data_IF_417890713550
#
_entry.id   IF_417890713550
#
_cell.length_a   1.000
_cell.length_b   1.000
_cell.length_c   1.000
_cell.angle_alpha   90.00
_cell.angle_beta   90.00
_cell.angle_gamma   90.00
#
_symmetry.space_group_name_H-M   'P 1'
#
loop_
_entity.id
_entity.type
_entity.pdbx_description
1 polymer ?
#
# COMPACT_ATOMS: atom_id res chain seq x y z
N UNK A 1 9.88 17.48 16.17
CA UNK A 1 8.37 17.25 16.47
C UNK A 1 7.91 15.56 16.70
N UNK A 2 8.02 14.62 15.37
CA UNK A 2 7.90 13.07 14.93
C UNK A 2 9.31 12.23 15.39
N UNK A 3 10.31 13.20 15.61
CA UNK A 3 11.53 11.96 16.03
C UNK A 3 11.09 12.20 18.23
N UNK A 4 11.16 13.49 18.34
CA UNK A 4 10.25 13.60 19.59
C UNK A 4 9.19 12.86 20.54
N UNK A 5 7.83 12.85 19.54
CA UNK A 5 7.02 11.95 19.72
C UNK A 5 7.56 10.36 19.85
N UNK A 6 7.91 10.15 18.62
CA UNK A 6 9.12 8.43 18.97
C UNK A 6 10.07 8.66 20.44
N UNK A 7 11.38 9.01 20.42
CA UNK A 7 11.72 9.52 21.49
C UNK A 7 10.89 9.16 22.78
N UNK A 8 9.66 10.19 23.13
CA UNK A 8 8.74 9.66 23.79
C UNK A 8 7.95 8.82 24.45
N UNK A 9 7.96 7.94 23.31
CA UNK A 9 7.18 6.69 23.74
C UNK A 9 8.02 5.54 23.82
N UNK A 10 9.33 5.65 23.15
CA UNK A 10 9.90 4.37 23.52
C UNK A 10 10.54 4.65 24.99
N UNK A 11 10.44 5.62 26.08
CA UNK A 11 10.53 5.85 27.23
C UNK A 11 9.56 5.15 28.06
N UNK A 12 8.66 4.84 27.33
CA UNK A 12 7.10 4.19 28.19
C UNK A 12 7.98 2.41 28.02
N UNK A 13 6.95 2.24 29.58
CA UNK A 13 7.35 0.39 29.34
C UNK A 13 6.50 -0.10 28.91
N UNK A 14 5.29 0.55 28.25
CA UNK A 14 4.33 -0.17 27.11
C UNK A 14 4.08 0.50 26.40
N UNK A 15 5.08 0.87 25.32
CA UNK A 15 4.95 1.88 23.49
C UNK A 15 3.78 1.82 23.13
N UNK A 16 2.96 3.10 22.92
CA UNK A 16 1.89 3.19 22.08
C UNK A 16 1.66 2.62 21.10
N UNK A 17 2.82 2.78 20.22
CA UNK A 17 3.31 2.53 19.03
C UNK A 17 3.90 0.81 18.90
N UNK A 18 3.92 -0.22 18.77
CA UNK A 18 4.72 -1.40 18.70
C UNK A 18 5.52 -1.82 17.48
N UNK A 19 5.55 -1.44 16.47
CA UNK A 19 5.76 -1.65 15.09
C UNK A 19 6.81 -0.22 14.70
N UNK A 20 7.12 0.81 15.21
CA UNK A 20 7.98 1.83 15.18
C UNK A 20 9.23 1.78 15.54
N UNK A 21 10.06 1.87 14.25
CA UNK A 21 11.44 1.83 14.05
C UNK A 21 12.18 3.07 13.90
N UNK A 22 13.58 3.36 14.36
CA UNK A 22 14.31 4.21 13.81
C UNK A 22 14.43 4.24 11.94
N UNK A 23 14.14 2.83 10.98
CA UNK A 23 13.98 2.83 10.16
C UNK A 23 12.72 3.44 9.77
N UNK A 24 11.80 3.94 10.37
CA UNK A 24 10.64 4.40 9.98
C UNK A 24 10.97 5.82 9.95
N UNK A 25 11.63 6.38 10.38
CA UNK A 25 12.43 7.90 10.44
C UNK A 25 13.22 8.63 9.63
N UNK A 26 13.94 7.34 9.90
CA UNK A 26 15.65 7.36 8.83
C UNK A 26 15.36 6.48 7.67
N UNK A 27 14.81 6.01 6.61
CA UNK A 27 14.56 5.49 5.62
C UNK A 27 16.10 5.52 4.92
N UNK A 28 16.35 4.48 4.91
CA UNK A 28 17.54 4.39 3.78
C UNK A 28 17.21 4.33 2.25
N UNK A 29 17.94 4.29 1.41
CA UNK A 29 17.73 4.19 -0.20
C UNK A 29 17.14 2.98 -0.54
N UNK A 30 17.20 1.53 -0.02
CA UNK A 30 16.36 0.32 0.22
C UNK A 30 15.03 0.30 1.05
N UNK A 31 14.88 1.00 2.03
CA UNK A 31 14.13 0.99 3.13
C UNK A 31 12.52 1.92 2.21
N UNK A 32 12.94 2.81 1.92
CA UNK A 32 11.65 3.73 0.73
C UNK A 32 10.98 3.13 0.22
N UNK A 33 11.43 1.93 -0.60
CA UNK A 33 9.97 1.31 -1.27
C UNK A 33 9.20 0.49 -0.43
N UNK A 34 9.64 0.14 0.62
CA UNK A 34 8.93 -0.81 1.77
C UNK A 34 7.89 0.25 2.24
N UNK A 35 6.80 -0.07 1.55
CA UNK A 35 5.27 0.92 1.68
C UNK A 35 5.11 -0.06 3.33
N UNK A 36 4.96 -0.85 3.65
CA UNK A 36 4.90 -1.31 4.98
C UNK A 36 5.24 -0.24 6.19
N UNK A 37 6.93 0.46 6.06
CA UNK A 37 7.30 1.69 7.14
C UNK A 37 6.18 2.82 6.40
N UNK A 38 6.20 3.25 5.56
CA UNK A 38 4.72 4.56 5.46
C UNK A 38 3.46 4.05 5.62
N UNK A 39 2.92 3.02 5.94
CA UNK A 39 1.45 2.62 6.91
C UNK A 39 1.51 2.11 8.04
N UNK A 40 2.92 2.21 8.44
CA UNK A 40 3.08 2.21 9.91
C UNK A 40 3.42 3.27 10.57
N UNK A 41 3.59 4.21 9.74
CA UNK A 41 4.05 5.68 10.04
C UNK A 41 2.36 6.58 10.00
N UNK A 42 1.44 5.92 8.67
CA UNK A 42 0.27 7.07 8.53
C UNK A 42 -0.87 6.26 9.01
N UNK A 43 -0.94 4.96 10.31
CA UNK A 43 -1.97 4.33 10.57
C UNK A 43 -2.64 5.01 11.82
N UNK A 44 -3.43 4.37 12.55
CA UNK A 44 -4.31 4.75 14.05
C UNK A 44 -3.46 4.33 14.81
N UNK A 45 -2.19 3.51 15.14
CA UNK A 45 -1.24 3.58 15.72
C UNK A 45 -0.82 4.51 16.02
N UNK A 46 -0.06 5.20 15.09
CA UNK A 46 0.77 6.85 15.11
C UNK A 46 -0.01 7.43 15.80
N UNK A 47 -1.90 7.54 15.33
CA UNK A 47 -2.33 8.98 15.30
C UNK A 47 -2.91 8.86 16.61
N UNK A 48 -3.10 7.44 17.71
CA UNK A 48 -3.19 7.67 18.78
C UNK A 48 -1.61 8.06 19.86
N UNK A 49 -0.56 7.24 19.52
CA UNK A 49 0.77 7.46 19.70
C UNK A 49 0.84 9.46 19.81
N UNK A 50 0.72 10.12 18.43
CA UNK A 50 0.80 11.47 18.46
C UNK A 50 -0.21 12.10 19.18
N UNK A 51 -1.75 11.42 19.71
CA UNK A 51 -2.42 12.36 20.21
C UNK A 51 -1.79 12.17 21.83
N UNK A 52 -1.45 11.34 22.21
CA UNK A 52 -0.76 10.83 23.83
C UNK A 52 0.13 12.02 23.94
N UNK A 53 0.68 12.24 23.02
CA UNK A 53 2.32 13.12 23.29
C UNK A 53 1.80 14.56 22.99
N UNK A 54 1.21 14.82 22.66
CA UNK A 54 0.54 15.78 22.41
C UNK A 54 -0.31 16.60 23.65
N UNK A 55 -0.78 15.82 24.15
CA UNK A 55 -1.26 15.93 25.86
C UNK A 55 -0.38 16.40 26.67
N UNK A 56 1.21 16.19 26.31
CA UNK A 56 2.55 16.10 26.96
C UNK A 56 3.08 17.29 26.79
N UNK A 57 2.52 18.11 25.60
CA UNK A 57 3.07 19.45 25.21
C UNK A 57 2.45 20.73 25.67
N UNK A 58 3.03 22.14 25.95
CA UNK A 58 2.50 23.31 26.06
C UNK A 58 1.53 23.25 25.06
N UNK A 59 0.60 24.27 25.50
CA UNK A 59 -0.79 24.69 25.14
C UNK A 59 -0.25 24.95 23.52
N UNK A 60 0.86 26.22 23.57
CA UNK A 60 1.03 26.85 22.21
C UNK A 60 1.90 25.93 21.35
N UNK A 61 2.56 25.00 22.22
CA UNK A 61 3.21 23.80 21.38
C UNK A 61 1.84 22.64 20.94
N UNK A 62 0.88 22.37 21.32
CA UNK A 62 -0.71 21.76 20.96
C UNK A 62 -1.02 22.54 19.64
N UNK A 63 -0.83 23.53 19.57
CA UNK A 63 -1.68 24.53 18.54
C UNK A 63 -0.86 24.17 17.71
N UNK A 64 0.42 24.43 17.32
CA UNK A 64 1.58 23.94 16.31
C UNK A 64 1.29 22.53 16.21
N UNK A 65 0.59 21.98 16.81
CA UNK A 65 1.15 20.31 16.85
C UNK A 65 -0.08 19.64 16.28
N UNK A 66 -1.63 20.57 16.25
CA UNK A 66 -2.89 20.62 15.60
C UNK A 66 -2.90 20.00 14.38
N UNK A 67 -2.28 20.67 13.19
CA UNK A 67 -2.30 20.18 12.37
C UNK A 67 -1.74 19.13 11.39
N UNK A 68 -0.89 18.60 12.32
CA UNK A 68 -0.09 17.03 12.22
C UNK A 68 -1.14 16.11 12.17
N UNK A 69 -1.61 16.57 13.36
CA UNK A 69 -2.97 15.08 14.17
C UNK A 69 -3.94 15.65 13.50
N UNK A 70 -4.07 16.25 12.31
CA UNK A 70 -5.41 16.24 11.59
C UNK A 70 -5.14 15.62 10.25
N UNK A 71 -4.00 15.78 9.64
CA UNK A 71 -3.42 15.00 8.81
C UNK A 71 -3.40 13.24 9.53
N UNK A 72 -2.93 13.21 10.52
CA UNK A 72 -2.52 11.78 10.75
C UNK A 72 -4.20 11.24 10.65
N UNK A 73 -5.11 11.61 11.07
CA UNK A 73 -6.60 11.15 11.66
C UNK A 73 -7.16 10.79 10.47
N UNK A 74 -6.90 11.38 9.11
CA UNK A 74 -7.37 11.21 7.80
C UNK A 74 -6.73 10.05 7.18
N UNK A 75 -5.06 10.12 6.90
CA UNK A 75 -4.35 9.35 6.58
C UNK A 75 -4.40 7.74 7.29
N UNK A 76 -4.64 7.91 8.41
CA UNK A 76 -5.24 6.63 8.97
C UNK A 76 -6.53 5.89 8.97
N UNK A 77 -7.32 7.10 8.66
CA UNK A 77 -8.80 6.64 8.17
C UNK A 77 -8.72 5.62 6.88
N UNK A 78 -7.68 6.43 5.87
CA UNK A 78 -7.65 6.22 4.54
C UNK A 78 -6.69 4.56 4.41
N UNK A 79 -5.69 4.34 5.22
CA UNK A 79 -5.05 3.01 5.79
C UNK A 79 -5.94 2.41 6.05
N UNK A 80 -6.73 2.14 6.77
CA UNK A 80 -7.79 1.24 7.43
C UNK A 80 -8.84 0.93 6.48
N UNK A 81 -9.21 1.92 5.49
CA UNK A 81 -10.51 1.92 4.54
C UNK A 81 -10.23 1.44 3.76
N UNK A 82 -8.61 1.63 2.92
CA UNK A 82 -8.26 1.07 1.88
C UNK A 82 -7.04 -0.38 2.74
N UNK A 83 -7.91 -0.99 3.72
CA UNK A 83 -6.96 -2.26 4.35
C UNK A 83 -8.57 -3.10 4.60
N UNK A 84 -9.56 -2.65 4.74
CA UNK A 84 -10.88 -2.77 4.96
C UNK A 84 -11.18 -4.44 4.03
N UNK A 85 -11.08 -5.41 4.12
CA UNK A 85 -11.75 -6.69 3.40
C UNK A 85 -13.08 -7.09 3.34
N UNK A 86 -14.02 -6.18 4.59
CA UNK A 86 -15.38 -6.03 4.13
C UNK A 86 -15.96 -4.93 3.14
N UNK A 87 -16.97 -5.89 2.50
CA UNK A 87 -17.63 -5.73 0.97
C UNK A 87 -18.37 -4.24 1.14
N UNK A 88 -18.45 -3.21 0.59
CA UNK A 88 -19.40 -2.54 0.43
C UNK A 88 -20.49 -2.70 -0.13
N UNK A 89 -21.42 -2.62 0.11
CA UNK A 89 -22.80 -3.34 -0.40
C UNK A 89 -23.48 -2.30 -1.36
N UNK A 90 -23.76 -0.64 -0.51
CA UNK A 90 -24.36 0.16 -1.08
C UNK A 90 -23.82 1.33 -1.06
N UNK A 91 -24.63 2.77 -1.59
CA UNK A 91 -23.95 3.79 -1.87
C UNK A 91 -24.73 4.76 0.12
N UNK A 92 -25.28 3.77 0.95
CA UNK A 92 -25.57 4.49 2.46
C UNK A 92 -24.49 4.11 3.43
N UNK A 93 -23.63 3.48 3.15
CA UNK A 93 -22.53 2.91 3.96
C UNK A 93 -21.96 4.21 4.13
N UNK A 94 -21.82 4.09 5.58
CA UNK A 94 -21.43 5.37 6.58
C UNK A 94 -19.89 4.86 6.29
N UNK A 95 -19.08 4.35 6.22
CA UNK A 95 -17.54 4.43 5.42
C UNK A 95 -17.36 5.38 4.11
N UNK A 96 -18.40 5.37 2.93
CA UNK A 96 -18.22 6.61 2.14
C UNK A 96 -18.47 7.77 2.57
N UNK A 97 -19.54 8.23 3.39
CA UNK A 97 -19.40 9.64 3.96
C UNK A 97 -18.13 10.04 4.73
N UNK A 98 -17.37 8.94 5.43
CA UNK A 98 -16.28 9.24 6.37
C UNK A 98 -15.08 9.35 5.00
N UNK A 99 -15.24 8.91 4.45
CA UNK A 99 -14.52 8.69 2.98
C UNK A 99 -14.65 10.22 2.28
N UNK A 100 -15.36 10.56 1.64
CA UNK A 100 -16.13 12.17 1.46
C UNK A 100 -15.48 13.43 2.77
N UNK A 101 -15.49 12.85 3.74
CA UNK A 101 -15.38 14.08 5.00
C UNK A 101 -13.57 13.86 4.52
N UNK A 102 -12.80 12.61 4.64
CA UNK A 102 -11.34 12.79 4.12
C UNK A 102 -11.27 13.78 2.95
N UNK A 103 -11.71 13.30 2.21
CA UNK A 103 -11.54 14.39 1.07
C UNK A 103 -11.71 15.65 1.02
N UNK A 104 -13.09 15.94 1.51
CA UNK A 104 -13.14 17.25 1.66
C UNK A 104 -12.29 17.89 2.86
N UNK A 105 -11.71 17.51 3.72
CA UNK A 105 -10.95 17.69 3.99
C UNK A 105 -9.49 18.14 3.44
N UNK A 106 -8.80 17.15 2.83
CA UNK A 106 -7.59 17.21 1.58
C UNK A 106 -7.67 18.69 1.08
N UNK A 107 -8.73 18.52 -0.16
CA UNK A 107 -9.13 19.61 -0.67
C UNK A 107 -9.36 20.84 0.15
N UNK A 108 -9.61 21.46 1.29
CA UNK A 108 -9.74 22.72 2.08
C UNK A 108 -8.22 22.82 2.25
N UNK A 109 -7.60 21.81 3.05
CA UNK A 109 -6.12 21.87 3.24
C UNK A 109 -5.17 22.63 1.98
N UNK A 110 -5.58 21.85 0.83
CA UNK A 110 -4.75 22.33 -0.40
C UNK A 110 -4.95 23.51 -0.59
N UNK A 111 -6.40 24.06 -0.64
CA UNK A 111 -6.63 25.45 -1.01
C UNK A 111 -6.15 26.41 0.12
N UNK A 112 -6.10 26.24 1.38
CA UNK A 112 -5.54 27.11 2.49
C UNK A 112 -4.10 27.22 2.10
N UNK A 113 -3.36 26.29 1.62
CA UNK A 113 -2.15 26.25 1.19
C UNK A 113 -1.78 27.08 0.29
N UNK A 114 -2.42 26.96 -0.75
CA UNK A 114 -2.49 26.72 -2.47
C UNK A 114 -2.33 28.54 -2.42
N UNK A 115 -3.03 29.02 -1.52
CA UNK A 115 -3.09 30.75 -0.76
C UNK A 115 -2.01 31.37 0.00
N UNK A 116 -0.78 30.28 0.16
CA UNK A 116 0.55 30.75 0.89
C UNK A 116 0.94 31.86 -0.46
N UNK A 117 1.45 33.51 0.13
CA UNK A 117 2.12 34.33 -0.64
C UNK A 117 3.79 34.24 -0.75
N UNK A 118 4.17 33.11 0.04
CA UNK A 118 5.48 32.66 -0.22
C UNK A 118 5.84 31.16 -1.08
N UNK A 119 5.73 31.43 -2.19
CA UNK A 119 6.13 30.54 -3.30
C UNK A 119 7.15 29.11 -2.64
N UNK A 120 8.01 29.08 -1.68
CA UNK A 120 9.06 28.40 -1.09
C UNK A 120 7.85 27.61 0.09
N UNK A 121 7.28 28.51 1.02
CA UNK A 121 6.68 27.75 1.70
C UNK A 121 5.19 26.91 1.46
N UNK A 122 4.59 27.81 0.10
CA UNK A 122 3.68 26.72 -0.37
C UNK A 122 4.44 25.46 -1.34
N UNK A 123 5.69 25.17 -1.62
CA UNK A 123 6.10 24.23 -1.99
C UNK A 123 6.48 23.00 -0.83
N UNK A 124 7.12 23.75 0.01
CA UNK A 124 7.75 22.64 0.87
C UNK A 124 6.20 22.76 2.27
N UNK A 125 5.20 22.89 1.95
CA UNK A 125 3.97 22.56 3.08
C UNK A 125 2.47 21.94 1.92
N UNK A 126 2.82 21.09 1.00
CA UNK A 126 2.25 20.68 0.22
C UNK A 126 2.77 18.99 -0.69
N UNK A 127 1.75 18.44 -0.64
CA UNK A 127 2.28 16.99 -1.30
C UNK A 127 2.52 17.64 -2.99
N UNK A 128 3.41 16.70 -3.95
CA UNK A 128 3.64 16.84 -4.58
C UNK A 128 2.37 16.76 -5.71
N UNK A 129 2.61 18.07 -6.83
CA UNK A 129 1.40 17.89 -7.95
C UNK A 129 1.03 16.78 -7.97
N UNK A 130 1.91 15.64 -8.26
CA UNK A 130 1.32 14.33 -8.73
C UNK A 130 0.90 13.51 -7.93
N UNK A 131 0.98 13.30 -6.28
CA UNK A 131 0.57 12.71 -4.92
C UNK A 131 -1.20 13.29 -4.81
N UNK A 132 -0.81 14.55 -5.03
CA UNK A 132 -2.75 15.28 -4.98
C UNK A 132 -3.12 14.95 -5.97
N UNK A 133 -2.78 14.56 -7.19
CA UNK A 133 -3.51 14.77 -8.40
C UNK A 133 -3.96 12.70 -8.58
N UNK A 134 -3.06 12.15 -7.85
CA UNK A 134 -3.50 10.45 -7.33
C UNK A 134 -4.61 10.52 -6.38
N UNK A 135 -5.04 11.14 -5.13
CA UNK A 135 -5.83 11.20 -4.47
C UNK A 135 -7.20 11.89 -4.87
N UNK A 136 -7.08 13.00 -6.24
CA UNK A 136 -8.31 13.05 -6.89
C UNK A 136 -8.88 12.16 -7.40
N UNK A 137 -7.96 11.24 -8.10
CA UNK A 137 -8.30 9.83 -8.60
C UNK A 137 -8.65 8.80 -7.74
N UNK A 138 -8.11 8.56 -6.51
CA UNK A 138 -8.43 7.50 -5.74
C UNK A 138 -9.77 7.92 -5.38
N UNK A 139 -10.23 9.03 -4.49
CA UNK A 139 -11.53 9.14 -4.13
C UNK A 139 -12.50 9.45 -5.48
N UNK A 140 -12.19 10.27 -5.96
CA UNK A 140 -13.65 10.06 -7.49
C UNK A 140 -13.71 8.71 -8.16
N UNK A 141 -12.45 7.93 -8.53
CA UNK A 141 -12.80 6.42 -9.19
C UNK A 141 -13.11 5.65 -8.16
N UNK A 142 -12.88 5.80 -7.28
CA UNK A 142 -13.60 4.37 -5.47
C UNK A 142 -15.04 5.37 -5.60
N UNK A 143 -15.31 6.34 -5.94
CA UNK A 143 -16.63 6.41 -5.58
C UNK A 143 -17.61 5.93 -6.71
N UNK A 144 -16.77 6.18 -7.79
CA UNK A 144 -17.54 6.24 -9.29
C UNK A 144 -17.41 4.40 -9.38
N UNK A 145 -16.13 4.22 -9.04
CA UNK A 145 -17.01 2.24 -9.06
C UNK A 145 -18.04 1.75 -8.25
N UNK A 146 -17.70 2.51 -6.97
CA UNK A 146 -18.94 1.47 -6.17
C UNK A 146 -20.20 1.75 -6.84
N UNK A 147 -20.49 3.30 -7.09
CA UNK A 147 -21.41 3.64 -7.90
C UNK A 147 -22.29 2.63 -8.89
N UNK A 148 -21.30 2.84 -9.72
CA UNK A 148 -21.06 1.49 -10.99
C UNK A 148 -21.77 0.03 -10.79
N UNK A 149 -20.46 -0.06 -9.73
CA UNK A 149 -21.06 -1.95 -9.22
C UNK A 149 -22.13 -1.91 -8.36
N UNK A 150 -22.38 -0.95 -7.37
CA UNK A 150 -24.02 -1.26 -6.86
C UNK A 150 -25.24 -0.64 -7.42
N UNK A 151 -25.10 -0.08 -8.68
CA UNK A 151 -26.45 0.89 -9.09
C UNK A 151 -26.15 -0.36 -10.20
N UNK A 152 -25.67 -0.70 -11.10
CA UNK A 152 -25.65 -1.07 -12.64
C UNK A 152 -25.54 -2.65 -12.66
N UNK A 153 -24.34 -3.36 -11.70
CA UNK A 153 -23.75 -4.83 -11.61
C UNK A 153 -24.50 -5.15 -10.36
N UNK A 154 -24.99 -4.71 -9.80
CA UNK A 154 -25.76 -5.40 -8.47
C UNK A 154 -24.40 -6.21 -8.03
N UNK A 155 -23.43 -5.93 -7.88
CA UNK A 155 -22.08 -6.20 -6.98
C UNK A 155 -21.31 -5.33 -6.00
N UNK A 156 -20.96 -6.17 -5.32
CA UNK A 156 -20.09 -5.61 -3.53
C UNK A 156 -18.64 -5.28 -4.38
N UNK A 157 -18.48 -4.18 -3.80
CA UNK A 157 -16.84 -3.44 -3.87
C UNK A 157 -15.92 -3.68 -2.34
N UNK A 158 -14.95 -4.29 -2.04
CA UNK A 158 -13.74 -4.70 -1.29
C UNK A 158 -12.84 -3.80 -1.48
N UNK A 159 -13.06 -3.00 -0.86
CA UNK A 159 -11.69 -1.49 -0.39
C UNK A 159 -10.06 -2.69 -0.78
N UNK A 160 -10.18 -3.51 0.21
CA UNK A 160 -8.77 -3.89 -0.05
C UNK A 160 -8.44 -4.64 -1.34
N UNK A 161 -9.35 -5.17 -1.97
CA UNK A 161 -8.91 -5.67 -3.46
C UNK A 161 -8.77 -4.52 -4.71
N UNK A 162 -8.92 -3.38 -4.15
CA UNK A 162 -8.54 -2.25 -5.15
C UNK A 162 -6.85 -1.87 -4.91
N UNK A 163 -5.93 -2.67 -5.17
CA UNK A 163 -4.32 -2.35 -5.48
C UNK A 163 -3.51 -3.05 -6.38
N UNK A 164 -2.42 -2.75 -6.36
CA UNK A 164 -1.54 -3.13 -7.30
C UNK A 164 -0.70 -4.53 -6.46
N UNK A 165 -0.95 -5.02 -5.56
CA UNK A 165 -0.16 -5.64 -4.78
C UNK A 165 -0.51 -7.06 -4.84
N UNK A 166 -1.74 -7.58 -5.68
CA UNK A 166 -1.54 -9.25 -6.30
C UNK A 166 -0.69 -9.33 -7.35
N UNK A 167 -0.34 -8.35 -7.94
CA UNK A 167 0.13 -8.02 -9.15
C UNK A 167 1.85 -8.03 -8.95
N UNK A 168 2.13 -7.26 -7.53
CA UNK A 168 3.61 -7.59 -7.02
C UNK A 168 3.56 -8.43 -6.72
N UNK A 169 2.79 -9.18 -5.61
CA UNK A 169 3.03 -10.59 -5.20
C UNK A 169 3.79 -11.48 -6.59
N UNK A 170 2.52 -11.00 -7.89
CA UNK A 170 3.65 -11.87 -9.04
C UNK A 170 5.07 -11.84 -9.32
N UNK A 171 5.00 -10.85 -9.71
CA UNK A 171 6.98 -10.51 -9.99
C UNK A 171 7.49 -10.66 -8.62
N UNK A 172 7.52 -10.71 -7.49
CA UNK A 172 7.89 -11.75 -6.25
C UNK A 172 7.93 -13.05 -6.59
N UNK A 173 7.13 -13.90 -6.62
CA UNK A 173 7.09 -15.44 -7.42
C UNK A 173 7.97 -15.88 -8.48
N UNK A 174 7.67 -14.75 -9.62
CA UNK A 174 8.60 -14.62 -11.05
C UNK A 174 10.27 -14.67 -10.37
N UNK A 175 10.68 -14.08 -9.82
CA UNK A 175 12.09 -13.84 -9.01
C UNK A 175 11.83 -15.05 -8.30
N UNK A 176 11.54 -15.04 -7.44
CA UNK A 176 12.02 -16.03 -6.08
C UNK A 176 11.98 -17.20 -6.33
N UNK A 177 10.84 -17.95 -7.12
CA UNK A 177 10.18 -19.10 -7.04
C UNK A 177 10.69 -19.83 -8.56
N UNK A 178 10.65 -19.13 -9.49
CA UNK A 178 11.37 -19.78 -10.75
C UNK A 178 13.10 -19.27 -10.99
N UNK A 179 13.94 -17.90 -10.52
CA UNK A 179 15.00 -17.59 -11.19
C UNK A 179 15.60 -17.63 -9.63
N UNK A 180 15.45 -17.99 -8.24
CA UNK A 180 16.28 -17.84 -7.29
C UNK A 180 17.27 -16.46 -6.39
N UNK A 181 18.72 -17.10 -7.47
CA UNK A 181 19.58 -16.55 -6.97
C UNK A 181 19.61 -15.31 -8.35
N UNK A 182 18.74 -15.55 -9.36
CA UNK A 182 19.10 -14.84 -10.19
C UNK A 182 17.76 -13.88 -10.24
N UNK A 183 17.85 -12.75 -9.67
CA UNK A 183 17.46 -11.85 -9.58
C UNK A 183 16.83 -10.41 -10.06
N UNK A 184 17.13 -10.68 -11.42
CA UNK A 184 16.87 -10.10 -13.01
C UNK A 184 16.89 -10.86 -13.98
N UNK A 185 15.85 -11.47 -14.10
CA UNK A 185 15.53 -12.13 -15.87
C UNK A 185 15.78 -11.55 -16.28
N UNK A 186 16.08 -12.14 -18.02
CA UNK A 186 16.02 -11.43 -19.22
C UNK A 186 14.73 -12.17 -19.65
N UNK A 187 14.26 -11.56 -20.83
CA UNK A 187 12.85 -11.31 -21.41
C UNK A 187 12.65 -13.01 -21.56
N UNK A 188 13.12 -13.89 -21.77
CA UNK A 188 12.74 -15.26 -22.38
C UNK A 188 12.79 -16.45 -21.18
N UNK A 189 13.62 -15.79 -20.01
CA UNK A 189 13.26 -16.17 -18.35
C UNK A 189 12.44 -16.01 -18.19
N UNK A 190 11.92 -14.53 -18.32
CA UNK A 190 10.76 -13.89 -17.58
C UNK A 190 9.40 -14.61 -18.34
N UNK A 191 9.32 -14.37 -19.62
CA UNK A 191 8.30 -15.31 -20.36
C UNK A 191 8.32 -16.87 -19.91
N UNK A 192 9.51 -17.63 -19.40
CA UNK A 192 9.39 -19.09 -19.20
C UNK A 192 8.69 -19.46 -17.76
N UNK A 193 8.88 -17.95 -16.95
CA UNK A 193 8.70 -18.15 -15.72
C UNK A 193 7.50 -17.87 -15.40
N UNK A 194 6.80 -16.66 -16.23
CA UNK A 194 5.48 -16.23 -16.17
C UNK A 194 4.36 -17.74 -16.63
N UNK A 195 4.83 -18.18 -17.84
CA UNK A 195 4.09 -19.95 -18.33
C UNK A 195 4.14 -20.99 -17.33
N UNK A 196 4.87 -21.01 -16.35
CA UNK A 196 5.03 -21.15 -15.32
C UNK A 196 4.06 -21.31 -13.92
N UNK A 197 4.27 -20.23 -13.47
CA UNK A 197 3.06 -19.61 -12.90
C UNK A 197 1.82 -20.01 -13.54
N UNK A 198 1.16 -19.71 -14.42
CA UNK A 198 0.16 -19.51 -15.09
C UNK A 198 0.25 -20.98 -15.34
N UNK A 199 0.96 -22.08 -15.61
CA UNK A 199 0.30 -23.36 -16.20
C UNK A 199 0.54 -24.18 -14.58
N UNK A 200 1.79 -23.93 -13.51
CA UNK A 200 1.58 -24.74 -12.42
C UNK A 200 0.73 -23.92 -11.12
N UNK A 201 -0.05 -22.84 -11.25
CA UNK A 201 -0.85 -22.29 -10.20
C UNK A 201 -2.37 -23.85 -10.23
N UNK A 202 -1.60 -24.60 -9.17
CA UNK A 202 -2.97 -25.58 -8.60
C UNK A 202 -3.42 -24.10 -7.63
N UNK A 203 -4.93 -24.21 -7.39
CA UNK A 203 -6.27 -23.03 -6.65
C UNK A 203 -5.22 -23.04 -5.02
N UNK A 204 -4.12 -23.39 -4.62
CA UNK A 204 -4.18 -22.51 -3.15
C UNK A 204 -2.72 -22.71 -2.88
N UNK A 205 -2.30 -21.12 -2.69
CA UNK A 205 -1.08 -20.88 -2.16
C UNK A 205 -1.19 -20.84 -0.70
N UNK A 206 -0.37 -22.22 -0.41
CA UNK A 206 0.13 -22.14 1.08
C UNK A 206 1.15 -21.33 1.59
N UNK A 207 0.69 -20.15 1.80
CA UNK A 207 1.22 -19.30 2.80
C UNK A 207 2.20 -20.13 4.19
N UNK A 208 3.65 -20.31 3.19
CA UNK A 208 3.93 -21.05 4.92
C UNK A 208 5.32 -21.36 4.39
N UNK A 209 6.10 -20.53 5.32
CA UNK A 209 8.09 -21.21 5.38
C UNK A 209 8.26 -22.13 5.93
N UNK A 210 7.75 -22.90 5.43
CA UNK A 210 8.01 -24.46 6.05
C UNK A 210 8.44 -24.96 4.50
N UNK A 211 10.21 -25.33 5.18
CA UNK A 211 10.82 -25.85 3.79
C UNK A 211 10.27 -27.08 3.07
N UNK A 212 10.37 -26.97 1.96
CA UNK A 212 10.78 -27.85 0.89
C UNK A 212 11.34 -27.68 -0.15
N UNK A 213 12.65 -28.42 -0.36
CA UNK A 213 13.78 -27.54 -1.20
C UNK A 213 13.36 -28.21 -2.42
N UNK A 214 12.10 -27.95 -3.47
CA UNK A 214 11.99 -28.18 -4.35
C UNK A 214 11.57 -27.31 -5.34
N UNK A 215 11.67 -26.37 -5.80
CA UNK A 215 11.24 -25.50 -7.24
C UNK A 215 10.54 -25.82 -8.30
N UNK A 216 8.88 -25.53 -8.59
CA UNK A 216 7.97 -25.83 -9.21
C UNK A 216 8.86 -25.92 -10.82
N UNK A 217 8.99 -27.24 -10.99
CA UNK A 217 9.84 -27.46 -12.72
C UNK A 217 8.62 -27.09 -13.23
N UNK A 218 9.66 -25.99 -14.46
CA UNK A 218 9.12 -25.27 -15.33
C UNK A 218 8.43 -26.22 -15.96
N UNK A 219 6.88 -25.80 -16.96
CA UNK A 219 5.91 -26.69 -17.85
C UNK A 219 6.93 -26.39 -18.96
N UNK A 220 7.80 -27.54 -18.99
CA UNK A 220 8.33 -27.97 -20.86
C UNK A 220 7.36 -28.97 -21.27
N UNK A 221 6.66 -27.94 -22.15
CA UNK A 221 5.69 -28.47 -23.37
C UNK A 221 6.98 -29.41 -23.79
N UNK A 222 6.92 -30.70 -23.94
CA UNK A 222 8.04 -31.29 -24.76
C UNK A 222 8.02 -31.01 -26.40
N UNK A 223 8.75 -30.11 -26.56
CA UNK A 223 9.09 -30.39 -28.49
C UNK A 223 8.65 -31.42 -29.07
N UNK A 224 7.70 -31.81 -29.25
CA UNK A 224 7.52 -32.99 -30.24
C UNK A 224 8.48 -32.93 -31.16
N UNK A 225 9.55 -33.77 -30.57
CA UNK A 225 10.71 -34.09 -31.28
C UNK A 225 10.04 -35.13 -32.76
N UNK A 226 9.95 -34.51 -33.91
CA UNK A 226 9.78 -35.14 -35.03
C UNK A 226 10.56 -36.34 -35.22
N UNK A 227 9.66 -37.61 -34.76
CA UNK A 227 10.42 -38.95 -35.55
C UNK A 227 11.08 -39.04 -36.66
N UNK A 228 12.24 -38.71 -36.37
CA UNK A 228 13.18 -39.23 -38.01
C UNK A 228 12.22 -40.37 -38.50
N UNK A 229 11.53 -40.90 -39.33
CA UNK A 229 10.99 -42.05 -40.26
C UNK A 229 12.31 -42.03 -41.15
N UNK A 230 13.19 -42.44 -40.66
CA UNK A 230 14.36 -43.07 -41.42
C UNK A 230 14.04 -44.50 -42.24
N UNK A 231 13.22 -44.45 -43.11
CA UNK A 231 12.85 -45.62 -43.61
C UNK A 231 13.98 -46.28 -44.58
N UNK A 232 14.95 -46.70 -44.08
CA UNK A 232 16.05 -48.06 -44.86
C UNK A 232 15.23 -48.58 -45.86
N UNK A 233 15.69 -49.14 -46.73
CA UNK A 233 15.45 -50.00 -48.00
C UNK A 233 16.52 -50.67 -47.61
#
# INVERSE_FOLDING_TARGET
MWIDAFNWDQLNSFPLHKKLTREHLYPNNASKMRNKLAFDCLNKEMYNMMLEYSKTLTQAAQDEFSGALQLLQHTAFLVDFFGDSRPIKNKEDTRLVALREAYDWFKSWEKERTGEKSAHRRENSLLTMETREDLDFLFHGFISLVDLCTENLKAEVVPSRINSDVIENIFCQERSLYHGANMNPNYNEYRTGINSIILGQTTTSRKSNVGGNEAAKPYTTPCLRQKNVNKKW
#
